data_IF_831388560872
#
_entry.id   IF_831388560872
#
_cell.length_a   1.000
_cell.length_b   1.000
_cell.length_c   1.000
_cell.angle_alpha   90.00
_cell.angle_beta   90.00
_cell.angle_gamma   90.00
#
_symmetry.space_group_name_H-M   'P 1'
#
loop_
_entity.id
_entity.type
_entity.pdbx_description
1 polymer ?
#
# COMPACT_ATOMS: atom_id res chain seq x y z
N UNK A 1 -24.98 10.05 17.86
CA UNK A 1 -24.43 8.76 17.82
C UNK A 1 -24.02 8.14 16.80
N UNK A 2 -25.16 7.52 15.78
CA UNK A 2 -25.37 6.61 14.46
C UNK A 2 -24.25 8.09 13.33
N UNK A 3 -24.04 8.78 13.21
CA UNK A 3 -23.11 9.65 12.35
C UNK A 3 -21.57 9.25 12.30
N UNK A 4 -20.82 9.18 13.88
CA UNK A 4 -19.75 9.05 14.39
C UNK A 4 -19.46 7.29 13.81
N UNK A 5 -20.36 6.30 13.97
CA UNK A 5 -20.04 4.61 13.68
C UNK A 5 -20.21 5.07 12.14
N UNK A 6 -20.90 5.54 11.38
CA UNK A 6 -20.68 5.68 9.89
C UNK A 6 -19.27 6.17 9.59
N UNK A 7 -18.98 7.33 10.04
CA UNK A 7 -17.48 8.30 9.32
C UNK A 7 -16.46 6.84 9.85
N UNK A 8 -16.63 6.52 11.02
CA UNK A 8 -15.54 5.91 11.73
C UNK A 8 -15.68 4.43 10.62
N UNK A 9 -16.25 3.98 9.68
CA UNK A 9 -16.46 3.11 9.07
C UNK A 9 -15.95 3.43 7.61
N UNK A 10 -16.61 5.04 7.05
CA UNK A 10 -15.57 5.47 5.89
C UNK A 10 -14.76 5.62 5.77
N UNK A 11 -14.01 5.62 7.36
CA UNK A 11 -12.43 6.13 7.29
C UNK A 11 -11.67 5.20 7.13
N UNK A 12 -12.70 4.05 7.88
CA UNK A 12 -11.57 2.76 7.43
C UNK A 12 -11.63 1.73 6.36
N UNK A 13 -12.49 2.33 5.63
CA UNK A 13 -12.49 1.70 4.03
C UNK A 13 -12.22 2.82 2.71
N UNK A 14 -11.48 4.06 3.25
CA UNK A 14 -10.93 5.11 2.65
C UNK A 14 -9.01 4.37 3.05
N UNK A 15 -8.81 4.20 3.94
CA UNK A 15 -7.78 3.79 5.00
C UNK A 15 -7.04 2.20 4.49
N UNK A 16 -8.01 1.35 4.24
CA UNK A 16 -8.18 -0.04 3.57
C UNK A 16 -7.65 0.11 1.73
N UNK A 17 -8.54 1.41 1.48
CA UNK A 17 -8.08 1.65 -0.36
C UNK A 17 -6.50 1.86 -0.35
N UNK A 18 -6.50 2.72 0.47
CA UNK A 18 -5.12 3.49 0.15
C UNK A 18 -3.92 2.64 0.70
N UNK A 19 -4.24 1.70 1.69
CA UNK A 19 -3.42 0.49 2.51
C UNK A 19 -2.90 -1.06 0.79
N UNK A 20 -4.37 -0.72 0.23
CA UNK A 20 -4.00 -1.91 -0.93
C UNK A 20 -3.11 -1.45 -1.61
N UNK A 21 -4.01 -0.10 -2.66
CA UNK A 21 -3.03 0.77 -3.24
C UNK A 21 -1.41 0.87 -3.53
N UNK A 22 -1.32 0.53 -1.90
CA UNK A 22 0.29 0.91 -2.19
C UNK A 22 0.67 -0.58 -2.03
N UNK A 23 -0.11 -1.51 -1.32
CA UNK A 23 0.57 -3.16 -1.24
C UNK A 23 0.44 -3.46 -2.93
N UNK A 24 -0.27 -2.97 -3.50
CA UNK A 24 -0.31 -3.76 -5.22
C UNK A 24 0.96 -3.08 -5.97
N UNK A 25 0.82 -1.36 -5.54
CA UNK A 25 1.30 -0.52 -6.75
C UNK A 25 3.23 -1.01 -6.41
N UNK A 26 3.44 -1.50 -4.76
CA UNK A 26 4.79 -1.69 -4.65
C UNK A 26 5.17 -2.99 -4.81
N UNK A 27 3.90 -3.91 -4.88
CA UNK A 27 4.37 -5.35 -4.98
C UNK A 27 4.17 -5.48 -6.55
N UNK A 28 3.68 -4.55 -7.83
CA UNK A 28 3.11 -4.85 -9.02
C UNK A 28 5.04 -4.12 -9.54
N UNK A 29 5.58 -3.00 -9.12
CA UNK A 29 6.47 -2.63 -9.27
C UNK A 29 7.77 -3.45 -9.16
N UNK A 30 8.05 -4.70 -7.66
CA UNK A 30 9.00 -5.36 -7.40
C UNK A 30 9.21 -6.52 -8.16
N UNK A 31 7.64 -6.69 -8.50
CA UNK A 31 7.75 -8.16 -9.57
C UNK A 31 8.02 -7.99 -10.73
N UNK A 32 7.73 -6.57 -11.35
CA UNK A 32 8.04 -6.23 -12.82
C UNK A 32 9.51 -5.64 -13.23
N UNK A 33 9.71 -5.16 -11.73
CA UNK A 33 11.27 -4.30 -11.75
C UNK A 33 12.14 -5.46 -11.79
N UNK A 34 11.78 -6.65 -11.34
CA UNK A 34 12.96 -7.46 -11.58
C UNK A 34 13.06 -8.43 -12.98
N UNK A 35 12.15 -7.82 -13.86
CA UNK A 35 11.78 -8.96 -14.91
C UNK A 35 12.44 -7.88 -16.06
N UNK A 36 12.37 -5.81 -15.87
CA UNK A 36 12.33 -5.47 -17.03
C UNK A 36 13.64 -4.52 -16.06
N UNK A 37 14.65 -4.66 -15.83
CA UNK A 37 16.09 -4.34 -15.49
C UNK A 37 16.43 -3.10 -16.57
N UNK A 38 15.53 -1.62 -16.79
CA UNK A 38 15.68 -1.03 -17.52
C UNK A 38 16.71 -0.63 -17.91
N UNK A 39 17.01 -0.11 -19.19
CA UNK A 39 18.07 -0.09 -19.95
C UNK A 39 19.20 0.67 -19.22
N UNK A 40 20.57 0.32 -19.24
CA UNK A 40 21.37 0.84 -18.23
C UNK A 40 21.48 1.97 -18.26
N UNK A 41 21.10 3.37 -17.60
CA UNK A 41 22.23 4.42 -17.69
C UNK A 41 21.27 5.27 -16.89
N UNK A 42 19.86 5.43 -16.79
CA UNK A 42 19.20 6.22 -15.94
C UNK A 42 18.88 5.68 -14.10
N UNK A 43 19.93 7.01 -13.51
CA UNK A 43 20.29 7.14 -12.76
C UNK A 43 19.16 7.14 -11.37
N UNK A 44 18.04 6.84 -12.11
CA UNK A 44 16.57 6.71 -11.28
C UNK A 44 16.22 4.81 -11.01
N UNK A 45 17.55 4.04 -10.58
CA UNK A 45 17.32 2.70 -11.03
C UNK A 45 16.06 2.67 -9.13
N UNK A 46 15.39 1.80 -9.54
CA UNK A 46 14.40 1.16 -8.87
C UNK A 46 14.69 1.07 -7.18
N UNK A 47 14.61 1.93 -6.26
CA UNK A 47 15.00 2.58 -5.00
C UNK A 47 14.28 1.08 -4.54
N UNK A 48 14.28 -0.43 -4.94
CA UNK A 48 13.79 -1.64 -4.15
C UNK A 48 14.06 -1.28 -2.49
N UNK A 49 14.43 -0.76 -1.76
CA UNK A 49 14.44 -0.48 -0.24
C UNK A 49 13.40 0.37 -0.09
N UNK A 50 12.96 1.40 -0.92
CA UNK A 50 11.70 2.32 -0.96
C UNK A 50 10.44 1.30 -1.17
N UNK A 51 10.53 0.58 -2.42
CA UNK A 51 9.64 -0.12 -2.62
C UNK A 51 9.60 -1.23 -2.00
N UNK A 52 10.28 -2.07 -1.38
CA UNK A 52 10.10 -2.32 -0.15
C UNK A 52 9.31 -1.83 1.17
N UNK A 53 9.90 -1.03 1.78
CA UNK A 53 9.11 -0.16 3.11
C UNK A 53 7.75 0.18 2.72
N UNK A 54 7.82 0.28 0.98
CA UNK A 54 6.11 1.03 1.19
C UNK A 54 5.46 0.02 1.34
N UNK A 55 5.51 -1.26 0.87
CA UNK A 55 4.80 -2.26 0.84
C UNK A 55 4.36 -2.62 1.86
N UNK A 56 5.84 -2.92 3.32
CA UNK A 56 5.22 -2.96 4.71
C UNK A 56 4.83 -2.14 5.15
N UNK A 57 4.69 -0.97 4.91
CA UNK A 57 3.58 -0.07 5.69
C UNK A 57 2.41 -0.28 5.09
N UNK A 58 1.71 -0.26 3.67
CA UNK A 58 0.78 -0.40 3.12
C UNK A 58 0.11 -1.70 3.64
N UNK A 59 1.40 -2.52 3.89
CA UNK A 59 0.68 -3.73 4.69
C UNK A 59 0.00 -3.54 6.32
N UNK A 60 0.83 -3.00 6.70
CA UNK A 60 0.84 -2.56 8.58
C UNK A 60 -0.83 -1.29 8.62
N UNK A 61 -0.67 -0.92 7.94
CA UNK A 61 -1.72 -0.30 7.22
C UNK A 61 -3.47 -0.79 6.68
N UNK A 62 -3.31 -2.26 5.79
CA UNK A 62 -4.49 -2.41 5.23
C UNK A 62 -4.93 -3.51 6.58
N UNK A 63 -3.78 -4.09 7.24
CA UNK A 63 -4.18 -5.10 8.31
C UNK A 63 -4.91 -4.05 9.26
N UNK A 64 -4.46 -3.17 9.55
CA UNK A 64 -5.27 -1.73 10.74
C UNK A 64 -6.44 -1.68 10.25
N UNK A 65 -6.79 -1.46 9.22
CA UNK A 65 -7.89 -1.06 8.69
C UNK A 65 -8.84 -2.25 8.44
N UNK A 66 -8.51 -3.34 8.00
CA UNK A 66 -9.35 -4.38 8.25
C UNK A 66 -10.06 -5.12 9.83
N UNK A 67 -8.76 -4.60 10.68
CA UNK A 67 -9.19 -4.90 12.08
C UNK A 67 -10.00 -4.09 12.39
N UNK A 68 -10.04 -2.62 11.96
CA UNK A 68 -10.79 -1.74 12.15
C UNK A 68 -12.57 -1.66 12.17
N UNK A 69 -12.61 -2.69 10.63
CA UNK A 69 -14.28 -2.77 10.23
C UNK A 69 -14.19 -4.19 10.50
N UNK A 70 -14.08 -4.95 11.07
CA UNK A 70 -14.18 -6.26 12.08
C UNK A 70 -14.53 -6.38 13.24
N UNK A 71 -13.69 -5.77 14.32
CA UNK A 71 -13.61 -5.18 15.45
C UNK A 71 -14.52 -4.13 15.75
#
# INVERSE_FOLDING_TARGET
MSGLISLNGTIALLVLAIGLAMVFGNAFTLVRGSKDAGPAGQEGGLCAGRAWFLLVAGMVITVWAVASLIG
#
